data_IF_613996842193
#
_entry.id   IF_613996842193
#
_cell.length_a   1.000
_cell.length_b   1.000
_cell.length_c   1.000
_cell.angle_alpha   90.00
_cell.angle_beta   90.00
_cell.angle_gamma   90.00
#
_symmetry.space_group_name_H-M   'P 1'
#
loop_
_entity.id
_entity.type
_entity.pdbx_description
1 polymer ?
#
# COMPACT_ATOMS: atom_id res chain seq x y z
N UNK A 1 -8.12 10.77 7.66
CA UNK A 1 -7.80 9.73 8.26
C UNK A 1 -6.73 8.53 8.57
N UNK A 2 -6.69 8.23 8.48
CA UNK A 2 -5.48 7.11 8.59
C UNK A 2 -5.53 7.20 7.53
N UNK A 3 -5.35 7.44 6.26
CA UNK A 3 -5.53 7.10 4.81
C UNK A 3 -3.96 6.75 4.54
N UNK A 4 -3.03 6.83 5.36
CA UNK A 4 -1.71 6.77 4.74
C UNK A 4 -1.14 5.17 5.08
N UNK A 5 -2.15 4.61 6.23
CA UNK A 5 -1.97 3.34 6.85
C UNK A 5 -2.65 2.59 6.33
N UNK A 6 -2.54 1.19 6.43
CA UNK A 6 -3.21 -0.10 5.91
C UNK A 6 -4.06 -0.18 7.37
N UNK A 7 -5.36 -0.30 7.55
CA UNK A 7 -5.55 -0.08 8.97
C UNK A 7 -5.34 -1.32 9.60
N UNK A 8 -5.57 -2.94 9.18
CA UNK A 8 -5.03 -3.36 9.44
C UNK A 8 -3.63 -3.90 10.06
N UNK A 9 -2.90 -3.73 9.67
CA UNK A 9 -1.37 -3.39 9.28
C UNK A 9 -0.47 -2.45 10.01
N UNK A 10 -1.17 -1.47 10.03
CA UNK A 10 -1.09 -0.25 10.81
C UNK A 10 0.48 0.03 10.00
N UNK A 11 0.82 0.09 8.89
CA UNK A 11 2.07 0.30 8.56
C UNK A 11 2.07 1.97 7.81
N UNK A 12 3.04 2.21 7.53
CA UNK A 12 2.90 3.19 6.25
C UNK A 12 2.80 2.78 4.55
N UNK A 13 2.47 3.28 4.27
CA UNK A 13 2.15 3.12 3.03
C UNK A 13 3.23 3.12 1.87
N UNK A 14 4.54 3.49 2.23
CA UNK A 14 5.59 3.24 1.65
C UNK A 14 6.27 2.08 2.00
N UNK A 15 6.21 1.62 3.29
CA UNK A 15 6.87 0.65 3.87
C UNK A 15 5.64 -0.46 3.20
N UNK A 16 4.68 -0.43 3.19
CA UNK A 16 3.26 -1.44 2.34
C UNK A 16 4.19 -2.00 0.67
N UNK A 17 4.22 -0.59 0.11
CA UNK A 17 5.20 -0.57 -1.53
C UNK A 17 6.38 -1.96 -0.92
N UNK A 18 7.41 -1.89 -0.17
CA UNK A 18 8.28 -2.05 -0.59
C UNK A 18 7.81 -4.00 0.06
N UNK A 19 6.94 -4.00 1.07
CA UNK A 19 7.06 -5.29 1.35
C UNK A 19 6.13 -5.92 -0.12
N UNK A 20 5.76 -5.46 -0.73
CA UNK A 20 4.61 -6.09 -1.74
C UNK A 20 5.96 -6.16 -3.01
N UNK A 21 6.94 -5.32 -3.11
CA UNK A 21 7.91 -5.97 -3.99
C UNK A 21 8.86 -6.60 -4.15
N UNK A 22 8.99 -6.90 -2.42
CA UNK A 22 9.78 -8.10 -1.80
C UNK A 22 9.19 -9.19 -1.81
N UNK A 23 8.30 -9.38 -2.34
CA UNK A 23 7.19 -10.58 -1.33
C UNK A 23 7.12 -11.28 -0.34
N UNK A 24 6.54 -10.09 0.60
CA UNK A 24 6.65 -10.30 1.92
C UNK A 24 4.91 -10.34 2.01
N UNK A 25 4.14 -9.59 1.35
CA UNK A 25 2.49 -9.91 1.30
C UNK A 25 2.52 -10.53 0.66
N UNK A 26 1.73 -11.92 0.43
CA UNK A 26 1.53 -12.96 -0.69
C UNK A 26 0.14 -12.70 -1.01
N UNK A 27 -0.65 -11.68 -0.29
CA UNK A 27 -2.46 -11.90 -1.04
C UNK A 27 -2.33 -10.79 -2.25
N UNK A 28 -2.64 -11.76 -3.26
CA UNK A 28 -2.61 -10.64 -4.48
C UNK A 28 -4.00 -9.15 -4.47
N UNK A 29 -4.53 -9.73 -3.44
CA UNK A 29 -5.76 -8.79 -3.53
C UNK A 29 -5.17 -7.52 -2.58
N UNK A 30 -4.70 -8.21 -1.52
CA UNK A 30 -3.59 -6.72 -0.91
C UNK A 30 -2.95 -5.95 -1.58
N UNK A 31 -1.23 -6.39 -2.23
CA UNK A 31 -0.77 -6.20 -3.00
C UNK A 31 -1.27 -5.33 -4.48
N UNK A 32 -2.57 -5.65 -4.74
CA UNK A 32 -3.22 -4.86 -5.91
C UNK A 32 -3.85 -3.71 -5.40
N UNK A 33 -4.31 -3.69 -4.21
CA UNK A 33 -5.23 -2.37 -3.23
C UNK A 33 -3.37 -1.61 -3.36
N UNK A 34 -2.47 -1.89 -2.26
CA UNK A 34 -1.43 -1.46 -2.15
C UNK A 34 -0.90 -0.44 -3.28
N UNK A 35 -0.64 -1.30 -4.19
CA UNK A 35 -0.08 -0.56 -5.59
C UNK A 35 -0.78 0.56 -6.46
N UNK A 36 -2.22 0.23 -6.35
CA UNK A 36 -2.81 1.71 -6.93
C UNK A 36 -3.17 2.56 -5.88
N UNK A 37 -2.84 2.36 -4.79
CA UNK A 37 -3.21 3.61 -3.76
C UNK A 37 -1.49 4.36 -3.79
N UNK A 38 -0.14 3.47 -4.01
CA UNK A 38 0.37 4.43 -3.99
C UNK A 38 0.59 5.27 -5.48
N UNK A 39 0.26 4.38 -6.65
CA UNK A 39 -0.18 5.15 -7.72
C UNK A 39 -1.33 6.46 -7.82
N UNK A 40 -2.08 6.19 -6.91
CA UNK A 40 -2.99 7.52 -7.18
C UNK A 40 -2.16 8.44 -6.48
N UNK A 41 -1.61 8.33 -5.26
CA UNK A 41 -0.81 9.01 -4.24
C UNK A 41 -0.30 10.20 -5.33
N UNK A 42 0.69 9.16 -6.18
CA UNK A 42 1.60 9.57 -6.88
C UNK A 42 1.54 10.80 -7.56
N UNK A 43 0.27 10.28 -8.18
CA UNK A 43 -0.25 11.23 -9.69
C UNK A 43 -0.94 12.42 -8.47
N UNK A 44 -0.98 12.26 -7.14
CA UNK A 44 -1.83 13.63 -7.04
C UNK A 44 -3.49 13.49 -6.40
N UNK A 45 -3.79 12.49 -6.98
CA UNK A 45 -5.38 12.09 -6.80
C UNK A 45 -5.88 11.71 -5.60
N UNK A 46 -5.34 11.26 -4.75
CA UNK A 46 -5.48 11.14 -3.19
C UNK A 46 -4.64 11.87 -2.41
#
# INVERSE_FOLDING_TARGET
DEDEFLEVYKIPLAEAVRMVMNGELPDSKTQTMILKINQLKNEGRI
#
